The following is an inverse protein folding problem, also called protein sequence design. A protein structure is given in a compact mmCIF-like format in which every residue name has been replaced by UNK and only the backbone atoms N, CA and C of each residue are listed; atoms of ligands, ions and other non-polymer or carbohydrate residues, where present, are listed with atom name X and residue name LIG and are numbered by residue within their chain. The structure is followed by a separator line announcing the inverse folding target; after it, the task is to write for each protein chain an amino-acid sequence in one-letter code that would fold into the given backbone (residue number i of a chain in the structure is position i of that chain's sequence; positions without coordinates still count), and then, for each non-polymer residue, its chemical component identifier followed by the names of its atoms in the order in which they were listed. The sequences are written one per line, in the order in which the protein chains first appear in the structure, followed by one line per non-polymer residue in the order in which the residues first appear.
data_IF_986623983648
#
_entry.id   IF_986623983648
#
_cell.length_a   1.000
_cell.length_b   1.000
_cell.length_c   1.000
_cell.angle_alpha   90.00
_cell.angle_beta   90.00
_cell.angle_gamma   90.00
#
_symmetry.space_group_name_H-M   'P 1'
#
loop_
_entity.id
_entity.type
_entity.pdbx_description
1 polymer ?
#
# COMPACT_ATOMS: atom_id res chain seq x y z
N UNK A 1 12.95 28.32 31.36
CA UNK A 1 12.34 28.15 30.57
C UNK A 1 10.58 27.84 30.20
N UNK A 2 10.24 27.10 30.66
CA UNK A 2 8.99 27.01 30.99
C UNK A 2 7.92 28.02 31.68
N UNK A 3 8.16 28.34 32.74
CA UNK A 3 7.55 29.58 33.44
C UNK A 3 7.91 30.60 32.72
N UNK A 4 9.10 31.47 32.22
CA UNK A 4 8.48 32.46 30.93
C UNK A 4 7.79 32.21 29.64
N UNK A 5 7.48 31.33 29.51
CA UNK A 5 6.52 31.11 27.77
C UNK A 5 5.19 31.31 28.95
N UNK A 6 5.18 30.59 29.70
CA UNK A 6 3.68 30.54 30.78
C UNK A 6 3.03 31.90 31.22
N UNK A 7 3.86 33.02 31.33
CA UNK A 7 3.43 34.15 31.76
C UNK A 7 3.43 34.86 30.71
N UNK A 8 4.59 34.68 29.60
CA UNK A 8 3.67 35.67 28.11
C UNK A 8 2.68 35.38 27.64
N UNK A 9 2.42 34.22 27.91
CA UNK A 9 0.82 33.78 27.29
C UNK A 9 -0.13 34.51 28.48
N UNK A 10 0.06 34.49 29.65
CA UNK A 10 -0.43 35.31 30.79
C UNK A 10 -0.79 36.49 30.29
N UNK A 11 0.10 37.66 30.15
CA UNK A 11 0.41 38.64 29.96
C UNK A 11 -0.53 39.27 28.38
N UNK A 12 0.12 38.65 27.60
CA UNK A 12 -0.92 38.63 26.13
C UNK A 12 -2.36 38.15 26.30
N UNK A 13 -2.73 37.19 27.22
CA UNK A 13 -4.33 36.81 27.54
C UNK A 13 -5.13 38.21 28.15
N UNK A 14 -4.22 38.38 29.54
CA UNK A 14 -4.82 40.12 29.84
C UNK A 14 -4.71 40.81 29.53
N UNK A 15 -3.61 41.29 28.25
CA UNK A 15 -3.56 42.67 27.18
C UNK A 15 -4.99 42.64 26.39
N UNK A 16 -5.26 40.99 25.61
CA UNK A 16 -6.47 41.07 25.06
C UNK A 16 -8.24 41.40 25.57
N UNK A 17 -7.85 41.42 27.17
CA UNK A 17 -8.87 41.15 28.24
C UNK A 17 -9.07 42.97 28.47
N UNK A 18 -7.82 43.60 28.48
CA UNK A 18 -7.86 44.78 28.96
C UNK A 18 -8.43 45.97 27.35
N UNK A 19 -8.09 45.56 26.59
CA UNK A 19 -8.66 45.90 25.38
C UNK A 19 -10.26 45.43 25.23
N UNK A 20 -10.85 44.54 25.46
CA UNK A 20 -12.33 44.33 25.42
C UNK A 20 -13.08 44.65 26.13
N UNK A 21 -12.40 45.09 26.95
CA UNK A 21 -12.87 45.96 28.26
C UNK A 21 -13.69 47.38 28.01
N UNK A 22 -13.57 48.06 26.84
CA UNK A 22 -13.87 49.60 26.03
C UNK A 22 -14.71 49.23 24.89
N UNK A 23 -15.20 47.88 25.13
CA UNK A 23 -16.21 47.62 23.77
C UNK A 23 -17.75 47.39 24.24
N UNK A 24 -18.54 48.67 23.80
CA UNK A 24 -19.32 49.08 25.03
C UNK A 24 -21.26 47.89 24.41
N UNK A 25 -20.63 46.86 24.10
CA UNK A 25 -21.56 45.72 23.83
C UNK A 25 -21.46 44.69 24.69
N UNK A 26 -22.50 44.52 25.70
CA UNK A 26 -22.32 43.24 26.69
C UNK A 26 -22.63 41.97 25.87
N UNK A 27 -23.29 41.74 24.83
CA UNK A 27 -23.45 40.32 24.12
C UNK A 27 -22.00 40.45 23.85
N UNK A 28 -21.57 40.99 23.02
CA UNK A 28 -19.90 41.01 22.10
C UNK A 28 -19.01 40.71 23.31
N UNK A 29 -19.14 41.25 24.87
CA UNK A 29 -18.25 40.86 25.71
C UNK A 29 -17.98 39.85 26.13
N UNK A 30 -19.41 39.04 26.42
CA UNK A 30 -19.44 37.65 26.85
C UNK A 30 -19.43 36.62 26.18
N UNK A 31 -19.37 36.76 24.72
CA UNK A 31 -18.99 36.22 23.74
C UNK A 31 -17.36 35.69 23.89
N UNK A 32 -16.53 36.84 23.47
CA UNK A 32 -15.44 37.19 23.47
C UNK A 32 -14.93 36.39 24.94
N UNK A 33 -15.09 36.71 25.96
CA UNK A 33 -15.00 36.23 27.21
C UNK A 33 -14.87 34.48 27.09
N UNK A 34 -16.44 34.09 26.93
CA UNK A 34 -16.12 32.86 26.45
C UNK A 34 -15.20 32.03 25.34
N UNK A 35 -15.21 32.78 24.57
CA UNK A 35 -14.07 32.59 23.68
C UNK A 35 -12.44 32.29 24.36
N UNK A 36 -12.17 33.26 24.94
CA UNK A 36 -10.68 33.35 25.44
C UNK A 36 -11.12 32.25 26.52
N UNK A 37 -11.48 31.66 27.87
CA UNK A 37 -11.92 30.89 28.91
C UNK A 37 -11.65 29.49 27.96
N UNK A 38 -12.73 29.44 27.16
CA UNK A 38 -12.71 28.11 26.30
C UNK A 38 -11.39 27.59 25.60
N UNK A 39 -10.60 28.54 25.01
CA UNK A 39 -9.70 28.30 24.58
C UNK A 39 -8.10 28.60 25.78
N UNK A 40 -8.28 29.04 26.28
CA UNK A 40 -7.08 28.92 27.55
C UNK A 40 -7.45 27.79 28.68
N UNK A 41 -8.78 27.27 28.71
CA UNK A 41 -8.80 26.11 29.09
C UNK A 41 -8.31 24.25 28.30
N UNK A 42 -8.75 24.91 26.99
CA UNK A 42 -8.02 24.12 25.85
C UNK A 42 -7.07 23.93 25.83
N UNK A 43 -5.96 24.99 25.55
CA UNK A 43 -4.43 25.32 25.77
C UNK A 43 -3.61 24.59 27.02
N UNK A 44 -4.18 24.84 27.91
CA UNK A 44 -4.05 24.40 29.80
C UNK A 44 -4.44 22.47 29.46
N UNK A 45 -5.58 22.16 29.19
CA UNK A 45 -5.54 20.68 28.74
C UNK A 45 -4.81 19.60 27.62
N UNK A 46 -4.34 20.56 26.79
CA UNK A 46 -3.53 19.96 25.78
C UNK A 46 -2.28 19.95 26.49
N UNK A 47 -1.57 21.45 27.25
CA UNK A 47 -0.25 21.01 27.76
C UNK A 47 -0.13 20.46 28.98
N UNK A 48 -1.59 20.11 29.52
CA UNK A 48 -1.04 18.75 30.79
C UNK A 48 -1.24 17.73 30.83
N UNK A 49 -2.19 17.33 29.43
CA UNK A 49 -2.09 15.85 28.86
C UNK A 49 -1.40 15.77 27.81
N UNK A 50 -0.45 16.82 27.21
CA UNK A 50 1.18 16.25 26.95
C UNK A 50 2.65 15.93 27.86
N UNK A 51 2.31 16.50 28.91
CA UNK A 51 2.73 16.14 29.92
C UNK A 51 2.65 15.15 31.16
N UNK A 52 1.53 15.16 31.49
CA UNK A 52 1.00 13.59 31.70
C UNK A 52 1.23 12.74 30.96
N UNK A 53 0.98 12.56 28.73
CA UNK A 53 1.37 11.76 28.06
C UNK A 53 2.32 11.62 28.36
N UNK A 54 3.51 12.40 28.29
CA UNK A 54 4.86 12.00 28.41
C UNK A 54 5.27 11.33 30.15
N UNK A 55 4.81 11.61 30.85
CA UNK A 55 5.29 11.00 32.21
C UNK A 55 4.32 9.16 31.80
N UNK A 56 3.28 9.10 31.76
CA UNK A 56 2.53 7.68 31.50
C UNK A 56 3.30 6.74 30.45
N UNK A 57 3.70 7.81 29.08
CA UNK A 57 5.03 7.21 27.94
C UNK A 57 6.18 6.81 28.57
N UNK A 58 6.45 7.19 29.73
CA UNK A 58 8.00 7.22 30.20
C UNK A 58 7.94 5.80 31.38
N UNK A 59 6.73 5.33 31.85
CA UNK A 59 6.57 4.90 32.98
C UNK A 59 6.14 3.43 31.73
N UNK A 60 5.23 3.54 31.15
CA UNK A 60 4.96 2.38 29.97
C UNK A 60 6.34 2.08 29.04
N UNK A 61 7.09 2.46 29.10
CA UNK A 61 8.33 2.30 28.20
C UNK A 61 9.64 1.63 28.96
N UNK A 62 9.40 1.65 30.51
CA UNK A 62 10.24 0.73 31.60
C UNK A 62 10.08 -0.81 31.04
N UNK A 63 8.91 -0.58 31.41
CA UNK A 63 8.13 -2.26 30.98
C UNK A 63 8.08 -3.08 29.35
N UNK A 64 8.29 -2.20 28.82
CA UNK A 64 8.44 -2.42 27.32
C UNK A 64 10.15 -2.78 26.90
N UNK A 65 11.16 -1.82 27.49
CA UNK A 65 12.38 -1.82 27.21
C UNK A 65 13.07 -3.36 28.21
N UNK A 66 12.17 -4.05 29.06
CA UNK A 66 12.86 -5.07 29.62
C UNK A 66 12.43 -6.35 28.99
N UNK A 67 11.26 -6.63 28.04
CA UNK A 67 10.70 -7.07 27.20
C UNK A 67 11.56 -7.29 26.11
N UNK A 68 11.92 -5.58 25.26
CA UNK A 68 12.69 -5.72 24.11
C UNK A 68 14.12 -6.58 24.33
N UNK A 69 14.68 -6.23 25.55
CA UNK A 69 15.98 -7.02 26.00
C UNK A 69 15.81 -8.83 26.16
N UNK A 70 14.47 -9.03 26.94
CA UNK A 70 14.80 -10.39 26.61
C UNK A 70 14.21 -11.32 25.03
N UNK A 71 13.46 -10.31 24.09
CA UNK A 71 13.53 -10.85 22.93
C UNK A 71 14.33 -10.64 22.19
N UNK A 72 15.57 -10.22 22.16
CA UNK A 72 16.78 -9.45 21.33
C UNK A 72 17.80 -10.63 20.94
N UNK A 73 17.53 -11.94 20.88
CA UNK A 73 18.28 -13.42 20.63
C UNK A 73 17.23 -13.96 19.62
N UNK A 74 15.58 -13.70 20.12
CA UNK A 74 14.56 -14.10 18.66
C UNK A 74 14.61 -13.12 17.98
N UNK A 75 14.65 -11.90 18.19
CA UNK A 75 15.13 -10.96 16.49
C UNK A 75 15.88 -10.97 16.04
N UNK A 76 17.66 -11.41 16.22
CA UNK A 76 18.42 -11.44 15.94
C UNK A 76 18.42 -12.74 15.00
N UNK A 77 17.65 -13.88 15.74
CA UNK A 77 17.68 -15.48 15.16
C UNK A 77 16.71 -14.96 13.69
N UNK A 78 15.52 -13.91 13.95
CA UNK A 78 15.06 -13.95 13.07
C UNK A 78 15.44 -12.94 11.34
N UNK A 79 16.03 -11.91 12.12
CA UNK A 79 17.06 -10.98 10.73
C UNK A 79 17.68 -11.80 10.33
N UNK A 80 18.27 -13.05 10.93
CA UNK A 80 19.50 -14.29 9.97
C UNK A 80 18.18 -14.78 8.79
N UNK A 81 17.45 -15.02 9.45
CA UNK A 81 16.19 -16.47 9.14
C UNK A 81 16.16 -15.90 8.01
N UNK A 82 15.90 -14.30 8.14
CA UNK A 82 15.07 -13.79 6.55
C UNK A 82 16.12 -12.64 5.66
N UNK A 83 17.36 -12.95 6.19
CA UNK A 83 18.45 -12.14 5.64
C UNK A 83 18.60 -10.58 5.59
N UNK A 84 17.92 -10.01 6.28
CA UNK A 84 17.70 -8.70 6.45
C UNK A 84 19.57 -8.38 7.20
N UNK A 85 20.08 -7.32 6.71
CA UNK A 85 21.11 -6.40 7.74
C UNK A 85 20.65 -5.42 8.31
N UNK A 86 19.54 -5.56 9.02
CA UNK A 86 19.35 -4.93 10.66
C UNK A 86 20.35 -5.27 11.47
N UNK A 87 21.29 -3.90 12.25
CA UNK A 87 22.24 -4.56 13.26
C UNK A 87 21.23 -4.61 14.63
N UNK A 88 21.08 -5.52 15.44
CA UNK A 88 20.79 -5.28 16.75
C UNK A 88 21.61 -5.22 17.87
N UNK A 89 23.40 -4.87 17.64
CA UNK A 89 24.02 -4.01 18.36
C UNK A 89 23.76 -3.14 18.71
N UNK A 90 23.26 -2.24 17.85
CA UNK A 90 23.29 -0.83 17.96
C UNK A 90 22.02 -0.90 19.03
N UNK A 91 20.86 -1.68 18.85
CA UNK A 91 19.60 -1.62 20.12
C UNK A 91 20.04 -2.09 21.29
N UNK A 92 21.41 -2.88 21.50
CA UNK A 92 21.99 -3.25 22.72
C UNK A 92 22.49 -2.69 23.19
N UNK A 93 23.46 -1.61 22.20
CA UNK A 93 23.93 -0.57 23.17
C UNK A 93 23.29 0.48 23.54
N UNK A 94 22.98 0.86 22.79
CA UNK A 94 21.08 2.14 22.96
C UNK A 94 20.70 1.83 24.86
N UNK A 95 19.99 0.18 24.54
CA UNK A 95 19.17 -0.34 26.14
C UNK A 95 20.75 -0.30 26.45
N UNK A 96 21.61 -0.66 26.78
CA UNK A 96 22.62 -0.05 28.26
C UNK A 96 22.58 0.87 28.44
N UNK A 97 22.91 2.40 27.78
CA UNK A 97 22.84 4.01 27.72
C UNK A 97 21.80 3.79 28.45
N UNK A 98 20.83 3.70 27.66
CA UNK A 98 19.32 4.33 28.61
C UNK A 98 19.23 3.26 29.63
N UNK A 99 19.71 2.27 30.21
CA UNK A 99 19.68 2.11 31.94
C UNK A 99 20.35 2.58 32.48
N UNK A 100 21.55 2.97 32.12
CA UNK A 100 22.63 4.05 33.07
C UNK A 100 21.80 5.43 33.11
N UNK A 101 21.72 5.87 31.72
CA UNK A 101 20.72 7.45 31.85
C UNK A 101 19.46 7.09 31.39
N UNK A 102 18.70 6.56 31.82
CA UNK A 102 17.03 6.68 31.35
C UNK A 102 16.19 8.37 31.12
N UNK A 103 17.19 8.93 31.10
CA UNK A 103 16.63 10.41 30.86
C UNK A 103 17.22 10.95 29.34
N UNK A 104 18.14 10.02 28.75
CA UNK A 104 18.85 10.36 27.48
C UNK A 104 17.66 10.37 26.06
N UNK A 105 16.66 11.72 26.07
CA UNK A 105 16.24 11.89 25.39
C UNK A 105 16.30 11.55 23.61
N UNK A 106 17.70 11.97 23.48
CA UNK A 106 18.62 11.65 21.79
C UNK A 106 18.76 9.64 21.86
N UNK A 107 19.20 9.52 23.06
CA UNK A 107 19.78 7.86 22.67
C UNK A 107 17.85 7.08 22.74
N UNK A 108 16.89 7.47 23.29
CA UNK A 108 15.73 7.07 23.16
C UNK A 108 15.04 7.36 21.64
N UNK A 109 15.18 8.53 21.12
CA UNK A 109 14.75 8.67 19.79
C UNK A 109 15.75 7.46 19.02
N UNK A 110 16.50 7.51 19.15
CA UNK A 110 17.31 6.56 18.26
C UNK A 110 17.21 5.09 18.21
N UNK A 111 16.98 4.75 19.45
CA UNK A 111 16.63 3.46 19.84
C UNK A 111 15.02 3.30 19.22
N UNK A 112 13.86 3.98 19.24
CA UNK A 112 12.35 3.87 18.83
C UNK A 112 13.23 4.11 17.12
N UNK A 113 13.85 4.92 16.14
CA UNK A 113 13.93 4.79 15.18
C UNK A 113 14.59 3.47 14.26
N UNK A 114 15.75 2.76 15.42
CA UNK A 114 16.00 1.58 14.76
C UNK A 114 15.71 0.34 15.38
N UNK A 115 14.73 0.27 16.43
CA UNK A 115 13.71 -0.43 16.75
C UNK A 115 12.35 -0.74 15.60
N UNK A 116 11.91 0.73 15.19
CA UNK A 116 11.27 1.02 13.75
C UNK A 116 12.01 0.03 12.43
N UNK A 117 12.90 -0.06 12.29
CA UNK A 117 13.51 -0.68 11.30
C UNK A 117 13.31 -2.35 11.26
N UNK A 118 13.09 -2.61 12.50
CA UNK A 118 12.75 -4.15 12.43
C UNK A 118 12.09 -4.85 11.69
N UNK A 119 12.28 -6.00 11.08
CA UNK A 119 11.17 -6.81 10.66
C UNK A 119 10.25 -7.22 11.59
N UNK A 120 8.94 -7.40 11.16
CA UNK A 120 8.09 -8.48 11.45
C UNK A 120 8.93 -9.57 11.70
N UNK A 121 7.92 -10.57 13.39
CA UNK A 121 7.79 -12.05 13.16
C UNK A 121 7.82 -12.40 11.95
N UNK A 122 8.14 -13.99 11.84
CA UNK A 122 8.20 -14.94 10.97
C UNK A 122 7.09 -15.94 11.57
N UNK A 123 6.39 -16.52 10.99
CA UNK A 123 5.19 -17.82 11.46
C UNK A 123 6.10 -18.95 11.19
N UNK A 124 5.71 -19.48 12.62
CA UNK A 124 7.19 -20.38 12.59
C UNK A 124 6.72 -21.82 11.60
N UNK A 125 5.65 -21.57 10.68
CA UNK A 125 5.80 -23.09 9.85
C UNK A 125 6.26 -22.81 8.54
N UNK A 126 6.64 -21.09 8.07
CA UNK A 126 7.79 -20.69 7.25
C UNK A 126 9.16 -21.54 7.70
N UNK A 127 9.77 -21.61 8.85
CA UNK A 127 11.02 -22.06 9.03
C UNK A 127 11.21 -23.08 8.31
N UNK A 128 10.31 -23.86 8.27
CA UNK A 128 10.83 -25.26 7.84
C UNK A 128 11.11 -25.11 6.40
N UNK A 129 10.41 -24.17 5.31
CA UNK A 129 10.81 -23.94 4.36
C UNK A 129 12.09 -23.81 3.62
N UNK A 130 12.78 -23.47 4.73
CA UNK A 130 14.10 -23.02 4.30
C UNK A 130 14.40 -21.41 3.43
N UNK A 131 14.57 -21.81 1.80
CA UNK A 131 15.15 -20.42 0.83
C UNK A 131 14.04 -20.84 0.01
N UNK A 132 13.83 -21.93 -0.64
CA UNK A 132 12.45 -22.35 -1.44
C UNK A 132 10.87 -21.88 -1.04
N UNK A 133 10.23 -21.59 -1.72
CA UNK A 133 8.42 -21.28 -1.26
C UNK A 133 8.11 -22.56 -1.68
N UNK A 134 6.99 -22.95 -0.82
CA UNK A 134 5.81 -24.10 -0.76
C UNK A 134 4.47 -24.19 -1.83
N UNK A 135 4.57 -24.41 -2.88
CA UNK A 135 3.66 -24.55 -3.63
C UNK A 135 2.10 -25.38 -2.95
N UNK A 136 1.03 -24.89 -2.55
CA UNK A 136 0.04 -24.92 -1.77
C UNK A 136 -1.23 -25.64 -2.22
N UNK A 137 -1.51 -24.74 -3.57
CA UNK A 137 -2.63 -24.79 -4.58
C UNK A 137 -2.07 -24.87 -5.74
N UNK A 138 -2.21 -25.92 -6.70
CA UNK A 138 -2.38 -25.47 -8.53
C UNK A 138 -3.37 -26.13 -9.25
N UNK A 139 -3.63 -24.81 -10.07
CA UNK A 139 -5.02 -25.70 -10.97
C UNK A 139 -3.95 -26.51 -12.76
N UNK A 140 -5.28 -26.84 -13.01
CA UNK A 140 -4.60 -27.91 -13.94
C UNK A 140 -5.58 -27.19 -15.54
N UNK A 141 -5.37 -26.17 -15.59
CA UNK A 141 -6.12 -25.60 -17.34
C UNK A 141 -4.71 -26.08 -18.33
N UNK A 142 -5.17 -26.07 -19.35
CA UNK A 142 -4.87 -26.37 -20.80
C UNK A 142 -4.16 -25.19 -21.30
N UNK A 143 -2.96 -25.37 -21.17
CA UNK A 143 -1.91 -23.86 -21.78
C UNK A 143 -2.15 -24.05 -23.13
N UNK A 144 -2.61 -22.72 -23.99
CA UNK A 144 -3.04 -22.30 -25.26
C UNK A 144 -1.72 -21.75 -25.76
N UNK A 145 -1.44 -22.34 -26.74
CA UNK A 145 -0.41 -21.48 -27.47
C UNK A 145 -0.69 -20.62 -28.01
N UNK A 146 0.13 -19.49 -27.70
CA UNK A 146 -0.16 -17.74 -27.70
C UNK A 146 1.12 -17.13 -28.20
N UNK A 147 0.98 -16.10 -28.80
CA UNK A 147 2.55 -15.04 -28.92
C UNK A 147 2.98 -14.66 -27.61
N UNK A 148 4.17 -14.21 -26.95
CA UNK A 148 4.22 -13.23 -26.22
C UNK A 148 3.34 -12.15 -26.00
N UNK A 149 3.05 -11.55 -25.31
CA UNK A 149 2.40 -10.17 -24.92
C UNK A 149 3.14 -9.23 -25.94
N UNK A 150 4.24 -9.34 -25.97
CA UNK A 150 5.07 -7.74 -26.84
C UNK A 150 4.87 -7.56 -28.27
N UNK A 151 5.06 -9.07 -28.98
CA UNK A 151 4.60 -9.46 -30.40
C UNK A 151 3.29 -8.85 -30.61
N UNK A 152 2.26 -9.54 -29.74
CA UNK A 152 0.82 -9.14 -30.17
C UNK A 152 0.44 -7.80 -29.96
N UNK A 153 0.91 -7.38 -28.76
CA UNK A 153 0.74 -5.82 -28.94
C UNK A 153 1.31 -4.91 -29.95
N UNK A 154 2.54 -5.41 -30.58
CA UNK A 154 3.33 -4.61 -31.64
C UNK A 154 2.14 -4.89 -32.76
N UNK A 155 2.03 -6.19 -33.28
CA UNK A 155 1.08 -6.62 -34.50
C UNK A 155 -0.51 -5.64 -34.13
N UNK A 156 -0.93 -5.86 -33.31
CA UNK A 156 -2.39 -4.89 -33.10
C UNK A 156 -2.33 -3.56 -32.74
N UNK A 157 -0.95 -3.01 -32.28
CA UNK A 157 -0.71 -1.41 -32.33
C UNK A 157 -1.29 -0.74 -30.74
N UNK A 158 -1.41 -2.24 -29.75
CA UNK A 158 -2.01 -2.06 -28.67
C UNK A 158 -1.04 -1.12 -27.68
N UNK A 159 0.16 -0.94 -28.15
CA UNK A 159 1.21 -0.51 -27.09
C UNK A 159 2.07 0.63 -27.52
N UNK A 160 2.51 1.28 -26.64
CA UNK A 160 3.36 2.34 -27.25
C UNK A 160 4.94 2.54 -25.78
N UNK A 161 6.47 2.01 -26.25
CA UNK A 161 7.43 1.77 -25.32
C UNK A 161 8.51 2.29 -25.94
N UNK A 162 8.36 2.49 -26.94
CA UNK A 162 9.72 2.78 -27.92
C UNK A 162 10.22 3.96 -28.02
N UNK A 163 8.84 4.76 -28.26
CA UNK A 163 9.47 6.51 -28.11
C UNK A 163 9.58 7.56 -26.80
N UNK A 164 9.15 6.48 -25.61
CA UNK A 164 9.23 6.76 -24.50
C UNK A 164 10.17 6.97 -23.04
N UNK A 165 10.95 6.51 -24.24
CA UNK A 165 12.92 6.52 -23.62
C UNK A 165 13.16 7.93 -23.56
N UNK A 166 12.98 8.56 -24.41
CA UNK A 166 13.94 9.89 -24.61
C UNK A 166 12.77 11.26 -23.65
N UNK A 167 11.49 10.92 -23.28
CA UNK A 167 10.84 11.26 -22.93
C UNK A 167 10.17 11.21 -21.06
N UNK A 168 10.11 10.24 -20.91
CA UNK A 168 9.55 9.28 -19.99
C UNK A 168 10.71 8.85 -18.98
N UNK A 169 11.48 8.13 -19.45
CA UNK A 169 12.63 7.19 -19.36
C UNK A 169 12.17 5.95 -19.59
N UNK A 170 13.07 4.71 -18.95
CA UNK A 170 12.36 3.48 -19.28
C UNK A 170 11.21 3.01 -18.43
N UNK A 171 10.93 1.80 -18.93
CA UNK A 171 9.52 1.14 -18.18
C UNK A 171 8.13 2.06 -17.72
N UNK A 172 7.90 2.80 -18.39
CA UNK A 172 6.92 4.10 -18.74
C UNK A 172 6.12 3.34 -20.60
N UNK A 173 4.87 2.99 -20.62
CA UNK A 173 4.06 2.77 -21.82
C UNK A 173 2.64 3.64 -21.42
N UNK A 174 2.48 3.79 -22.68
CA UNK A 174 1.12 3.83 -23.03
C UNK A 174 0.06 2.74 -23.76
N UNK A 175 -1.20 2.79 -23.11
CA UNK A 175 -2.39 1.36 -23.93
C UNK A 175 -3.15 2.48 -24.65
N UNK A 176 -3.37 1.52 -25.78
CA UNK A 176 -3.97 1.96 -26.75
C UNK A 176 -5.18 1.38 -26.95
N UNK A 177 -6.36 1.29 -27.41
CA UNK A 177 -7.63 0.53 -27.86
C UNK A 177 -8.07 0.16 -26.94
N UNK A 178 -8.14 -1.29 -27.57
CA UNK A 178 -8.89 -2.29 -26.71
C UNK A 178 -8.29 -2.74 -25.51
N UNK A 179 -6.88 -2.63 -25.76
CA UNK A 179 -5.86 -2.84 -24.54
C UNK A 179 -5.87 -2.13 -23.45
N UNK A 180 -6.58 -0.27 -23.68
CA UNK A 180 -6.86 0.29 -22.71
C UNK A 180 -8.23 0.35 -22.25
N UNK A 181 -9.24 -0.48 -23.22
CA UNK A 181 -10.60 -1.05 -22.64
C UNK A 181 -10.70 -1.77 -22.14
N UNK A 182 -9.49 -2.77 -22.42
CA UNK A 182 -8.88 -4.22 -21.20
C UNK A 182 -9.01 -3.80 -20.14
N UNK A 183 -7.74 -3.14 -19.47
CA UNK A 183 -7.35 -2.46 -18.40
C UNK A 183 -8.81 -1.91 -17.84
N UNK A 184 -9.47 -0.83 -18.01
CA UNK A 184 -10.76 -0.49 -17.50
C UNK A 184 -11.40 -1.35 -17.12
N UNK A 185 -11.98 -2.56 -18.25
CA UNK A 185 -12.76 -3.59 -17.70
C UNK A 185 -12.47 -4.05 -16.59
N UNK A 186 -11.20 -4.89 -16.61
CA UNK A 186 -10.35 -5.75 -15.56
C UNK A 186 -10.52 -4.88 -14.29
N UNK A 187 -10.28 -3.61 -14.26
CA UNK A 187 -10.74 -2.87 -13.17
C UNK A 187 -11.94 -2.67 -12.45
N UNK A 188 -13.02 -2.53 -13.71
CA UNK A 188 -14.65 -2.56 -12.90
C UNK A 188 -15.13 -3.65 -12.11
N UNK A 189 -14.07 -4.92 -13.40
CA UNK A 189 -14.55 -6.52 -13.00
C UNK A 189 -14.27 -6.77 -11.77
N UNK A 190 -13.09 -6.26 -11.20
CA UNK A 190 -12.20 -6.69 -9.89
C UNK A 190 -12.97 -6.16 -8.69
N UNK A 191 -13.07 -4.57 -9.37
CA UNK A 191 -14.05 -3.76 -7.90
C UNK A 191 -15.54 -4.33 -7.68
N UNK A 192 -16.29 -4.92 -8.52
CA UNK A 192 -17.42 -5.67 -8.88
C UNK A 192 -17.64 -6.78 -7.49
N UNK A 193 -16.15 -7.61 -8.02
CA UNK A 193 -16.22 -8.62 -7.51
C UNK A 193 -15.86 -8.78 -5.86
N UNK A 194 -14.98 -7.70 -5.89
CA UNK A 194 -14.60 -7.36 -4.20
C UNK A 194 -15.72 -6.60 -3.42
N UNK A 195 -16.42 -6.02 -3.75
CA UNK A 195 -18.04 -5.08 -3.45
C UNK A 195 -18.94 -6.72 -3.00
N UNK A 196 -18.80 -6.94 -4.08
CA UNK A 196 -19.65 -8.49 -3.92
C UNK A 196 -19.32 -9.07 -2.22
N UNK A 197 -17.83 -9.53 -2.77
CA UNK A 197 -16.84 -10.05 -1.54
C UNK A 197 -17.02 -9.26 0.03
N UNK A 198 -18.09 -8.21 -0.11
CA UNK A 198 -18.13 -7.19 1.29
C UNK A 198 -17.12 -6.47 1.56
N UNK A 199 -16.05 -6.11 0.58
CA UNK A 199 -15.23 -5.14 0.55
C UNK A 199 -15.99 -3.91 0.29
N UNK A 200 -15.83 -2.67 1.04
CA UNK A 200 -15.46 -1.12 1.35
C UNK A 200 -14.78 -0.75 0.10
N UNK A 201 -15.23 0.20 -1.34
CA UNK A 201 -14.66 0.36 -2.04
C UNK A 201 -14.12 2.29 -1.36
N UNK A 202 -12.76 2.19 -1.29
CA UNK A 202 -12.56 3.34 -0.75
C UNK A 202 -11.86 4.23 -1.75
N UNK A 203 -11.63 5.28 -1.90
CA UNK A 203 -11.34 6.09 -2.79
C UNK A 203 -9.61 7.10 -1.89
N UNK A 204 -8.60 7.09 -2.29
CA UNK A 204 -6.84 6.81 -1.55
C UNK A 204 -6.32 7.79 -2.13
N UNK A 205 -5.61 9.06 -1.50
CA UNK A 205 -4.66 9.86 -2.12
C UNK A 205 -3.14 8.88 -2.22
N UNK A 206 -2.24 9.74 -3.41
CA UNK A 206 -1.39 8.67 -4.17
C UNK A 206 -0.02 9.53 -3.43
N UNK A 207 -0.37 10.55 -2.80
CA UNK A 207 0.86 11.26 -2.23
C UNK A 207 0.56 11.02 -0.44
N UNK A 208 1.65 11.12 0.10
CA UNK A 208 1.40 10.43 1.36
C UNK A 208 2.68 10.71 2.02
N UNK A 209 2.39 11.39 3.27
CA UNK A 209 3.93 11.36 4.07
C UNK A 209 4.97 10.29 4.19
N UNK A 210 6.11 10.35 4.48
CA UNK A 210 7.34 9.55 4.36
C UNK A 210 6.59 8.75 6.01
N UNK A 211 6.70 9.42 6.72
CA UNK A 211 6.40 7.97 8.33
C UNK A 211 5.00 7.63 7.89
N UNK A 212 3.97 7.31 7.10
CA UNK A 212 2.86 6.51 7.06
C UNK A 212 3.57 5.40 5.90
N UNK A 213 4.54 5.54 5.04
CA UNK A 213 5.10 4.81 4.25
C UNK A 213 6.01 3.56 4.88
N UNK A 214 6.65 4.50 6.13
CA UNK A 214 7.72 3.51 6.84
C UNK A 214 7.17 2.85 7.94
N UNK A 215 5.82 3.32 8.58
CA UNK A 215 4.85 2.83 9.34
C UNK A 215 4.66 1.35 8.48
N UNK A 216 4.52 1.39 7.25
CA UNK A 216 4.15 -0.62 6.47
C UNK A 216 5.41 -0.71 6.59
N UNK A 217 6.34 -0.12 6.85
CA UNK A 217 7.39 -1.26 6.40
C UNK A 217 8.18 -1.15 5.17
N UNK A 218 7.83 -0.28 4.77
CA UNK A 218 8.61 0.31 3.17
C UNK A 218 9.67 1.46 3.64
N UNK A 219 11.03 1.62 3.58
CA UNK A 219 11.91 2.71 3.35
C UNK A 219 12.00 3.60 2.57
N UNK A 220 11.77 4.71 2.98
CA UNK A 220 11.50 5.88 2.15
C UNK A 220 12.89 6.81 2.06
N UNK A 221 14.13 6.21 2.84
CA UNK A 221 15.65 6.32 2.42
C UNK A 221 16.75 5.18 2.37
N UNK A 222 17.69 5.37 2.12
CA UNK A 222 18.55 4.25 1.46
C UNK A 222 19.02 4.03 0.62
N UNK A 223 20.32 3.67 -0.36
CA UNK A 223 20.36 3.66 -1.73
C UNK A 223 19.49 2.22 -2.66
N UNK A 224 19.08 1.41 -1.94
CA UNK A 224 17.79 1.05 -2.68
C UNK A 224 16.24 1.28 -2.83
N UNK A 225 16.09 2.40 -2.47
CA UNK A 225 14.66 2.93 -1.82
C UNK A 225 13.56 2.68 -3.41
N UNK A 226 12.81 1.79 -3.22
CA UNK A 226 11.76 1.72 -4.34
C UNK A 226 10.69 3.41 -4.42
N UNK A 227 11.19 4.43 -3.71
CA UNK A 227 9.78 5.10 -3.37
C UNK A 227 10.36 5.99 -3.63
N UNK A 228 9.43 6.77 -4.30
CA UNK A 228 10.07 8.64 -5.50
C UNK A 228 9.41 9.48 -4.36
N UNK A 229 10.36 9.98 -3.58
CA UNK A 229 10.35 11.05 -2.68
C UNK A 229 10.19 12.46 -3.48
N UNK A 230 9.34 13.28 -3.08
CA UNK A 230 8.06 14.46 -3.52
C UNK A 230 9.34 15.82 -2.95
N UNK A 231 9.63 17.23 -2.97
CA UNK A 231 10.63 18.41 -2.47
C UNK A 231 10.56 18.05 -0.80
N UNK A 232 9.27 17.69 -0.46
CA UNK A 232 9.25 17.61 0.92
C UNK A 232 9.00 16.32 1.54
N UNK A 233 8.59 16.31 2.61
CA UNK A 233 8.62 14.79 3.33
C UNK A 233 7.16 13.95 2.46
N UNK A 234 6.95 14.39 2.09
CA UNK A 234 5.99 13.75 1.15
C UNK A 234 6.60 12.73 -0.13
N UNK A 235 5.64 12.00 -0.14
CA UNK A 235 6.37 10.53 -1.02
C UNK A 235 4.87 10.11 -1.70
N UNK A 236 5.26 9.56 -3.27
CA UNK A 236 4.62 8.90 -3.83
C UNK A 236 4.14 7.90 -3.29
N UNK A 237 3.28 7.07 -3.37
CA UNK A 237 3.02 5.50 -2.87
C UNK A 237 3.41 4.87 -3.55
N UNK A 238 3.83 3.69 -3.29
CA UNK A 238 3.73 2.64 -4.07
C UNK A 238 2.84 1.48 -3.96
N UNK A 239 1.92 1.09 -3.26
CA UNK A 239 0.73 0.59 -3.13
C UNK A 239 -0.08 1.40 -2.39
N UNK A 240 -1.41 1.27 -2.48
CA UNK A 240 -2.92 2.15 -1.89
C UNK A 240 -2.53 1.30 -0.44
N UNK A 241 -2.66 -0.06 0.33
CA UNK A 241 -1.92 -0.23 1.37
C UNK A 241 -1.59 1.21 2.36
N UNK A 242 -0.59 1.25 1.55
CA UNK A 242 -0.04 2.57 2.68
C UNK A 242 -1.30 3.98 2.93
N UNK A 243 -2.10 4.09 1.99
CA UNK A 243 -2.80 4.67 2.19
C UNK A 243 -4.24 4.47 3.15
N UNK A 244 -4.88 3.46 2.47
CA UNK A 244 -5.62 2.49 3.73
C UNK A 244 -5.57 2.62 5.10
N UNK A 245 -3.74 1.86 5.42
CA UNK A 245 -3.37 1.70 6.78
C UNK A 245 -3.57 3.48 7.49
N UNK A 246 -3.18 4.39 6.96
CA UNK A 246 -2.93 5.70 7.02
C UNK A 246 -4.67 6.12 7.65
N UNK A 247 -5.65 5.58 6.74
CA UNK A 247 -6.87 6.56 7.23
C UNK A 247 -6.97 5.79 8.75
N UNK A 248 -6.85 4.17 9.54
CA UNK A 248 -6.82 3.95 10.17
C UNK A 248 -5.79 4.55 11.33
N UNK A 249 -4.72 5.17 11.35
CA UNK A 249 -3.75 5.61 12.18
C UNK A 249 -4.41 6.58 12.82
N UNK A 250 -3.89 6.35 14.18
CA UNK A 250 -4.41 6.76 15.49
C UNK A 250 -5.66 6.80 16.20
N UNK A 251 -6.80 5.38 15.25
CA UNK A 251 -8.15 5.04 15.64
C UNK A 251 -7.84 3.94 16.57
N UNK A 252 -9.08 3.88 17.59
CA UNK A 252 -9.14 3.02 18.03
C UNK A 252 -10.64 2.65 17.92
N UNK A 253 -10.88 1.19 17.71
CA UNK A 253 -12.00 0.61 16.75
C UNK A 253 -12.47 -0.48 18.03
N UNK A 254 -13.97 -0.57 17.46
CA UNK A 254 -14.54 -1.37 18.46
C UNK A 254 -14.44 -2.93 17.56
N UNK A 255 -14.42 -4.20 19.07
CA UNK A 255 -13.98 -5.88 17.97
C UNK A 255 -14.79 -6.32 17.41
N UNK A 256 -16.61 -5.89 18.05
CA UNK A 256 -17.66 -5.95 17.41
C UNK A 256 -17.76 -5.44 15.87
N UNK A 257 -16.94 -4.54 15.37
CA UNK A 257 -16.92 -4.03 14.35
C UNK A 257 -15.85 -4.90 13.53
N UNK A 258 -14.96 -5.56 13.64
CA UNK A 258 -13.95 -6.37 13.02
C UNK A 258 -14.95 -7.44 12.84
N UNK A 259 -13.67 -8.11 11.64
CA UNK A 259 -12.79 -7.58 10.68
C UNK A 259 -13.19 -6.89 10.08
N UNK A 260 -13.04 -5.07 9.41
CA UNK A 260 -13.18 -4.38 8.49
C UNK A 260 -12.01 -4.41 7.19
N UNK A 261 -13.58 -4.66 6.01
CA UNK A 261 -12.28 -4.97 4.56
C UNK A 261 -12.63 -4.19 3.80
N UNK A 262 -11.41 -3.68 3.45
CA UNK A 262 -11.38 -2.43 2.47
C UNK A 262 -10.88 -2.53 1.45
N UNK A 263 -11.02 -1.62 0.00
CA UNK A 263 -10.16 -1.95 -1.08
C UNK A 263 -10.17 -0.52 -1.72
N UNK A 264 -9.43 -0.70 -2.14
CA UNK A 264 -8.94 0.41 -3.65
C UNK A 264 -8.69 0.49 -4.45
N UNK A 265 -8.75 1.57 -5.22
CA UNK A 265 -7.84 1.49 -6.90
C UNK A 265 -7.19 2.77 -6.80
N UNK A 266 -5.64 2.28 -6.97
CA UNK A 266 -4.74 3.53 -6.87
C UNK A 266 -4.02 3.65 -8.28
N UNK A 267 -3.30 4.50 -8.34
CA UNK A 267 -1.67 4.12 -9.37
C UNK A 267 -0.30 4.32 -7.80
N UNK A 268 -0.26 3.32 -8.15
CA UNK A 268 1.70 2.85 -7.55
C UNK A 268 3.15 3.53 -8.60
N UNK A 269 3.24 3.99 -7.43
CA UNK A 269 4.72 4.69 -8.28
C UNK A 269 5.95 3.15 -7.59
N UNK A 270 6.91 3.35 -8.36
CA UNK A 270 7.77 2.37 -8.22
C UNK A 270 9.42 2.85 -8.46
N UNK A 271 10.45 2.96 -7.93
CA UNK A 271 11.01 3.40 -9.00
C UNK A 271 12.51 2.23 -9.13
N UNK A 272 12.12 1.42 -9.58
CA UNK A 272 12.37 -0.01 -9.90
C UNK A 272 14.06 0.02 -11.09
N UNK A 273 14.64 -0.52 -9.82
CA UNK A 273 16.16 -0.35 -10.49
C UNK A 273 16.41 -1.81 -11.48
N UNK A 274 16.29 -2.59 -11.23
CA UNK A 274 15.86 -3.93 -12.03
C UNK A 274 16.22 -3.90 -13.10
N UNK A 275 17.11 -4.51 -13.67
CA UNK A 275 17.65 -4.37 -14.97
C UNK A 275 17.51 -6.33 -16.03
N UNK A 276 16.93 -6.99 -15.17
CA UNK A 276 16.79 -8.40 -15.33
C UNK A 276 15.73 -8.74 -16.63
N UNK A 277 16.27 -9.41 -17.92
CA UNK A 277 15.72 -9.41 -18.91
C UNK A 277 14.14 -10.40 -18.53
N UNK A 278 13.98 -11.12 -17.45
CA UNK A 278 12.72 -11.35 -17.18
C UNK A 278 11.77 -9.92 -16.83
N UNK A 279 12.02 -8.92 -16.68
CA UNK A 279 11.00 -7.73 -16.49
C UNK A 279 10.91 -7.01 -17.48
N UNK A 280 11.15 -7.78 -18.85
CA UNK A 280 10.73 -6.47 -20.58
C UNK A 280 9.10 -6.38 -20.96
N UNK A 281 9.18 -5.54 -21.33
CA UNK A 281 7.62 -4.81 -21.46
C UNK A 281 7.07 -4.17 -20.35
N UNK A 282 5.92 -4.33 -19.93
CA UNK A 282 5.28 -4.13 -18.78
C UNK A 282 5.47 -4.46 -17.90
N UNK A 283 6.21 -5.62 -17.45
CA UNK A 283 6.11 -6.62 -16.06
C UNK A 283 6.67 -5.55 -14.88
N UNK A 284 7.42 -4.87 -15.34
CA UNK A 284 7.86 -3.77 -14.28
C UNK A 284 8.20 -2.53 -15.12
N UNK A 285 7.25 -1.64 -14.08
CA UNK A 285 6.97 -0.19 -14.76
C UNK A 285 7.41 0.69 -12.98
N UNK A 286 7.41 1.22 -13.83
CA UNK A 286 7.34 2.57 -12.84
C UNK A 286 6.18 3.46 -12.23
N UNK A 287 5.13 3.04 -13.26
CA UNK A 287 3.83 3.70 -12.50
C UNK A 287 2.63 2.51 -13.21
N UNK A 288 1.81 1.92 -12.28
CA UNK A 288 0.72 1.18 -12.83
C UNK A 288 -0.04 1.43 -12.00
N UNK A 289 -1.92 0.93 -12.34
CA UNK A 289 -2.96 0.99 -11.92
C UNK A 289 -3.01 -0.25 -10.97
N UNK A 290 -3.05 -0.68 -9.07
CA UNK A 290 -3.33 -1.62 -8.87
C UNK A 290 -5.06 -1.76 -8.14
N UNK A 291 -5.55 -2.63 -7.94
CA UNK A 291 -6.32 -2.87 -6.80
C UNK A 291 -5.93 -3.45 -5.68
N UNK A 292 -6.28 -2.91 -4.96
CA UNK A 292 -5.83 -3.61 -3.57
C UNK A 292 -6.90 -3.81 -2.54
N UNK A 293 -6.79 -4.59 -1.75
CA UNK A 293 -7.53 -4.86 -0.59
C UNK A 293 -6.65 -4.80 0.44
N UNK A 294 -7.59 -4.62 2.06
CA UNK A 294 -6.80 -4.22 3.01
C UNK A 294 -8.10 -4.50 3.69
N UNK A 295 -7.51 -4.99 5.36
CA UNK A 295 -8.70 -5.16 6.41
C UNK A 295 -7.32 -4.81 7.69
N UNK A 296 -8.45 -4.60 8.56
CA UNK A 296 -8.18 -4.35 9.99
C UNK A 296 -8.76 -5.25 10.50
N UNK A 297 -8.12 -6.03 11.69
CA UNK A 297 -8.53 -7.35 12.45
C UNK A 297 -8.61 -7.17 13.50
N UNK A 298 -9.24 -7.85 14.48
CA UNK A 298 -8.22 -8.44 15.69
C UNK A 298 -7.37 -9.47 16.06
N UNK A 299 -6.44 -9.72 16.49
CA UNK A 299 -5.08 -10.67 16.79
C UNK A 299 -5.69 -12.27 16.38
N UNK A 300 -6.94 -12.92 16.81
CA UNK A 300 -7.54 -13.81 16.34
C UNK A 300 -8.03 -14.00 15.12
N UNK A 301 -8.36 -13.12 14.55
CA UNK A 301 -9.34 -12.75 13.26
C UNK A 301 -7.82 -13.14 11.93
N UNK A 302 -6.70 -12.65 12.47
CA UNK A 302 -6.04 -12.17 11.35
C UNK A 302 -4.89 -13.70 10.21
N UNK A 303 -5.37 -14.58 10.83
CA UNK A 303 -5.11 -16.21 9.82
C UNK A 303 -6.17 -15.77 9.14
N UNK A 304 -7.34 -16.36 9.77
CA UNK A 304 -8.54 -16.37 9.09
C UNK A 304 -8.98 -15.09 7.79
N UNK A 305 -8.24 -14.10 8.05
CA UNK A 305 -9.02 -12.88 7.03
C UNK A 305 -7.45 -13.06 6.38
N UNK A 306 -6.60 -13.64 5.80
CA UNK A 306 -5.35 -14.05 5.15
C UNK A 306 -5.85 -15.59 4.47
N UNK A 307 -6.35 -16.04 4.80
CA UNK A 307 -6.76 -17.00 3.77
C UNK A 307 -8.17 -16.80 3.39
N UNK A 308 -9.45 -16.23 4.10
CA UNK A 308 -10.01 -15.39 3.51
C UNK A 308 -9.44 -14.34 2.21
N UNK A 309 -8.69 -13.69 2.17
CA UNK A 309 -8.03 -12.70 1.16
C UNK A 309 -7.37 -13.55 -0.23
N UNK A 310 -6.52 -15.06 0.25
CA UNK A 310 -6.06 -15.79 -0.91
C UNK A 310 -7.01 -16.26 -1.49
N UNK A 311 -8.47 -17.02 -1.00
CA UNK A 311 -9.02 -17.68 -1.51
C UNK A 311 -10.06 -16.74 -2.32
N UNK A 312 -9.99 -15.41 -2.20
CA UNK A 312 -10.98 -14.28 -3.02
C UNK A 312 -9.74 -14.21 -3.85
N UNK A 313 -8.45 -13.65 -4.42
CA UNK A 313 -7.47 -13.66 -4.95
C UNK A 313 -7.67 -14.71 -6.35
N UNK A 314 -7.63 -16.32 -5.69
CA UNK A 314 -8.13 -17.44 -6.31
C UNK A 314 -9.32 -17.70 -7.00
N UNK A 315 -10.26 -17.33 -6.56
CA UNK A 315 -11.53 -17.00 -7.13
C UNK A 315 -11.34 -16.25 -8.28
N UNK A 316 -10.90 -15.36 -8.14
CA UNK A 316 -10.81 -14.42 -8.92
C UNK A 316 -9.88 -14.58 -10.59
N UNK A 317 -9.04 -15.58 -10.14
CA UNK A 317 -8.05 -15.85 -11.24
C UNK A 317 -8.75 -17.15 -12.10
N UNK A 318 -9.77 -18.09 -11.08
CA UNK A 318 -10.30 -19.17 -11.70
C UNK A 318 -11.71 -18.40 -12.93
N UNK A 319 -12.09 -17.27 -12.64
CA UNK A 319 -13.20 -17.01 -13.35
C UNK A 319 -12.41 -16.00 -14.40
N UNK A 320 -11.32 -15.93 -14.60
CA UNK A 320 -10.45 -15.51 -15.75
C UNK A 320 -9.29 -16.42 -16.37
N UNK A 321 -10.27 -17.47 -16.53
CA UNK A 321 -9.29 -18.62 -16.78
C UNK A 321 -7.90 -18.83 -16.47
N UNK A 322 -7.29 -18.31 -15.85
CA UNK A 322 -5.89 -18.57 -15.87
C UNK A 322 -5.12 -19.70 -14.93
N UNK A 323 -3.83 -20.19 -15.54
CA UNK A 323 -3.38 -21.77 -14.69
C UNK A 323 -2.71 -21.09 -14.16
N UNK A 324 -3.22 -21.27 -12.86
CA UNK A 324 -2.24 -20.53 -11.44
C UNK A 324 -2.09 -21.57 -10.17
N UNK A 325 -0.70 -21.04 -9.76
CA UNK A 325 -0.38 -21.76 -8.69
C UNK A 325 0.07 -20.85 -7.65
N UNK A 326 -0.72 -21.19 -6.02
CA UNK A 326 -0.43 -20.58 -5.21
C UNK A 326 0.81 -21.33 -4.46
N UNK A 327 1.81 -20.15 -3.34
CA UNK A 327 3.21 -20.02 -2.86
C UNK A 327 2.75 -19.70 -1.32
N UNK A 328 3.33 -20.22 -0.41
CA UNK A 328 3.43 -20.23 0.86
C UNK A 328 4.70 -19.79 0.90
N UNK A 329 5.54 -18.36 1.14
CA UNK A 329 6.75 -17.54 1.08
C UNK A 329 7.66 -18.31 2.07
N UNK A 330 8.48 -17.91 1.72
CA UNK A 330 9.75 -18.66 2.77
C UNK A 330 10.63 -16.95 3.38
N UNK A 331 10.71 -17.50 4.84
CA UNK A 331 11.21 -16.22 5.15
C UNK A 331 12.17 -15.29 4.31
N UNK A 332 12.55 -15.49 3.67
CA UNK A 332 13.73 -14.39 2.53
C UNK A 332 13.12 -13.88 2.08
N UNK A 333 11.71 -14.24 1.36
CA UNK A 333 10.78 -13.47 0.17
C UNK A 333 9.44 -12.64 1.19
N UNK A 334 9.66 -12.37 2.60
CA UNK A 334 8.65 -12.08 3.46
C UNK A 334 9.25 -9.95 3.77
N UNK A 335 8.31 -9.47 3.44
CA UNK A 335 8.97 -7.59 3.20
C UNK A 335 8.70 -7.52 4.48
N UNK A 336 8.97 -6.14 4.69
CA UNK A 336 9.47 -6.24 6.62
C UNK A 336 8.57 -5.86 7.53
N UNK A 337 6.98 -5.80 7.40
CA UNK A 337 6.00 -5.91 7.42
C UNK A 337 5.42 -7.42 7.51
N UNK A 338 5.38 -8.25 6.74
CA UNK A 338 4.99 -9.04 7.03
C UNK A 338 4.93 -10.75 7.62
N UNK A 339 4.01 -11.32 9.00
CA UNK A 339 4.45 -12.36 9.42
C UNK A 339 4.86 -13.24 8.24
N UNK A 340 3.82 -13.68 7.56
CA UNK A 340 3.07 -14.47 6.88
C UNK A 340 2.70 -13.59 5.78
N UNK A 341 2.81 -14.51 3.48
CA UNK A 341 2.56 -14.22 2.80
C UNK A 341 2.45 -15.33 1.51
N UNK A 342 1.47 -14.98 1.48
CA UNK A 342 1.07 -15.76 -0.36
C UNK A 342 1.07 -15.27 -1.11
N UNK A 343 2.36 -15.67 -2.19
CA UNK A 343 1.87 -15.20 -3.70
C UNK A 343 0.95 -16.15 -4.48
N UNK A 344 0.45 -15.42 -5.60
CA UNK A 344 -0.30 -16.28 -6.88
C UNK A 344 0.50 -16.00 -8.19
N UNK A 345 0.74 -17.09 -8.95
CA UNK A 345 1.69 -16.80 -10.03
C UNK A 345 0.70 -17.73 -10.56
N UNK A 346 0.85 -16.63 -11.94
CA UNK A 346 0.34 -17.53 -13.25
C UNK A 346 1.11 -17.54 -14.12
N UNK A 347 1.18 -18.85 -15.25
CA UNK A 347 1.79 -19.15 -16.14
C UNK A 347 1.63 -18.72 -17.27
N UNK A 348 2.71 -18.29 -17.77
CA UNK A 348 2.86 -16.88 -18.97
C UNK A 348 2.97 -17.34 -20.11
N UNK A 349 1.99 -18.24 -21.12
CA UNK A 349 2.74 -19.03 -21.67
C UNK A 349 3.48 -18.35 -22.91
N UNK A 350 3.42 -17.46 -23.79
CA UNK A 350 4.50 -16.65 -24.26
C UNK A 350 5.37 -16.85 -23.30
N UNK A 351 5.70 -16.14 -22.19
CA UNK A 351 6.80 -15.90 -21.98
C UNK A 351 7.53 -17.23 -21.34
N UNK A 352 7.01 -18.36 -21.25
CA UNK A 352 7.22 -19.49 -20.70
C UNK A 352 8.04 -19.65 -19.60
N UNK A 353 6.85 -18.95 -18.76
CA UNK A 353 7.31 -18.78 -17.26
C UNK A 353 6.15 -18.95 -16.21
N UNK A 354 6.56 -18.75 -15.08
CA UNK A 354 5.34 -18.27 -13.78
C UNK A 354 5.69 -16.96 -13.31
N UNK A 355 4.29 -16.28 -13.51
CA UNK A 355 4.93 -14.50 -13.09
C UNK A 355 4.12 -14.48 -12.13
N UNK A 356 4.50 -13.74 -11.08
CA UNK A 356 3.62 -13.36 -9.88
C UNK A 356 2.36 -12.21 -10.17
N UNK A 357 1.47 -12.27 -10.40
CA UNK A 357 0.64 -11.77 -10.52
C UNK A 357 -0.17 -10.87 -9.27
N UNK A 358 -0.22 -11.72 -8.26
CA UNK A 358 -1.13 -11.02 -7.04
C UNK A 358 -0.24 -11.68 -5.66
N UNK A 359 -0.13 -11.39 -4.50
CA UNK A 359 0.25 -11.99 -3.11
C UNK A 359 -0.60 -11.14 -1.85
N UNK A 360 -0.86 -11.70 -0.91
CA UNK A 360 -1.28 -11.40 0.21
C UNK A 360 -0.61 -11.37 1.46
N UNK A 361 -0.39 -10.81 2.68
CA UNK A 361 0.24 -10.45 3.64
C UNK A 361 -0.71 -10.62 4.87
N UNK A 362 -0.29 -10.98 6.05
CA UNK A 362 -0.75 -10.84 7.29
C UNK A 362 0.64 -9.77 8.20
N UNK A 363 0.07 -8.63 8.40
CA UNK A 363 1.46 -8.11 8.94
C UNK A 363 0.98 -8.15 10.77
N UNK A 364 0.66 -9.11 10.84
CA UNK A 364 -0.25 -9.00 12.52
C UNK A 364 0.02 -7.59 12.76
N UNK A 365 0.38 -7.21 14.37
CA UNK A 365 0.35 -5.97 14.67
C UNK A 365 1.68 -4.92 14.62
N UNK A 366 2.24 -5.55 13.22
CA UNK A 366 3.35 -4.24 13.13
C UNK A 366 3.08 -2.99 12.57
N UNK A 367 2.10 -3.33 11.55
CA UNK A 367 1.68 -1.34 11.10
C UNK A 367 0.75 -0.86 12.19
N UNK A 368 0.27 -1.63 12.91
CA UNK A 368 -0.71 -0.95 14.07
C UNK A 368 0.50 -0.61 15.17
N UNK A 369 1.12 -1.15 15.09
CA UNK A 369 1.88 -0.60 16.52
C UNK A 369 2.47 0.96 16.00
N UNK A 370 3.22 0.98 14.26
CA UNK A 370 3.84 1.98 14.39
C UNK A 370 2.89 2.92 13.71
N UNK A 371 1.77 2.87 13.44
CA UNK A 371 0.82 3.96 13.12
C UNK A 371 -0.81 4.46 14.66
N UNK A 372 -0.39 3.37 15.55
CA UNK A 372 -1.10 3.38 16.83
C UNK A 372 -2.58 3.24 16.18
N UNK A 373 -2.81 2.10 15.97
CA UNK A 373 -4.06 1.20 15.44
C UNK A 373 -4.59 0.31 16.33
N UNK A 374 -5.62 0.80 17.07
CA UNK A 374 -6.32 -0.35 18.34
C UNK A 374 -7.17 -0.43 18.09
N UNK A 375 -7.88 -1.29 18.83
CA UNK A 375 -9.43 -1.57 18.86
C UNK A 375 -9.58 -2.03 20.67
N UNK A 376 -11.01 -1.53 20.55
CA UNK A 376 -11.52 -2.15 22.18
C UNK A 376 -12.11 -3.44 22.38
N UNK A 377 -10.99 -4.28 22.82
CA UNK A 377 -12.29 -5.92 23.19
C UNK A 377 -13.21 -5.69 23.72
N UNK A 378 -14.24 -6.60 23.94
CA UNK A 378 -15.33 -6.96 24.25
C UNK A 378 -15.58 -6.80 25.96
N UNK A 379 -13.87 -7.06 26.87
CA UNK A 379 -13.75 -7.09 28.01
C UNK A 379 -13.21 -5.50 28.54
N UNK A 380 -13.09 -4.84 27.77
CA UNK A 380 -12.66 -3.06 27.78
C UNK A 380 -11.31 -2.80 27.26
N UNK A 381 -10.42 -4.12 27.04
CA UNK A 381 -8.95 -3.58 27.14
C UNK A 381 -8.70 -3.17 25.88
N UNK A 382 -7.86 -2.08 25.66
CA UNK A 382 -7.55 -1.27 24.34
C UNK A 382 -6.03 -2.49 23.98
N UNK A 383 -6.06 -3.07 22.59
CA UNK A 383 -4.92 -3.88 22.11
C UNK A 383 -5.27 -3.61 21.30
N UNK A 384 -3.46 -3.29 20.18
CA UNK A 384 -3.03 -3.52 18.97
C UNK A 384 -3.52 -4.33 17.99
N UNK A 385 -4.29 -3.49 16.79
CA UNK A 385 -5.07 -4.23 15.78
C UNK A 385 -3.87 -5.32 15.14
N UNK A 386 -4.64 -5.97 14.11
CA UNK A 386 -3.91 -6.80 13.26
C UNK A 386 -3.80 -6.41 11.86
N UNK A 387 -3.47 -6.24 10.54
CA UNK A 387 -3.63 -5.72 9.49
C UNK A 387 -2.96 -7.12 8.86
N UNK A 388 -4.16 -6.79 7.27
CA UNK A 388 -3.90 -7.98 6.51
C UNK A 388 -3.87 -7.04 5.04
N UNK A 389 -2.98 -7.19 4.14
CA UNK A 389 -3.02 -6.50 2.99
C UNK A 389 -3.14 -7.77 1.38
N UNK A 390 -3.54 -7.20 0.19
CA UNK A 390 -3.49 -8.07 -0.66
C UNK A 390 -4.18 -7.64 -2.14
N UNK A 391 -2.91 -8.01 -2.95
CA UNK A 391 -3.11 -7.22 -3.86
C UNK A 391 -4.33 -8.50 -5.15
N UNK A 392 -5.57 -7.23 -5.26
CA UNK A 392 -6.43 -8.24 -6.46
C UNK A 392 -5.95 -8.28 -7.77
N UNK A 393 -5.60 -7.11 -8.20
CA UNK A 393 -5.17 -6.95 -9.53
C UNK A 393 -4.03 -5.87 -9.97
N UNK A 394 -2.89 -5.97 -9.93
CA UNK A 394 -2.02 -5.41 -10.60
C UNK A 394 -2.33 -5.21 -12.19
N UNK A 395 -2.33 -4.52 -12.61
CA UNK A 395 -2.69 -4.08 -14.08
C UNK A 395 -1.77 -4.67 -15.48
N UNK A 396 -0.53 -4.16 -15.30
CA UNK A 396 0.30 -4.83 -16.22
C UNK A 396 0.14 -6.34 -16.32
N UNK A 397 0.62 -6.63 -15.05
CA UNK A 397 0.55 -8.28 -14.97
C UNK A 397 -0.28 -9.20 -15.33
N UNK A 398 -1.67 -8.41 -14.87
CA UNK A 398 -2.41 -9.26 -15.18
C UNK A 398 -3.55 -8.91 -16.82
N UNK A 399 -2.38 -7.69 -17.52
CA UNK A 399 -2.92 -7.79 -19.21
C UNK A 399 -1.94 -9.00 -19.30
N UNK A 400 -0.98 -9.33 -19.61
CA UNK A 400 0.02 -10.01 -19.72
C UNK A 400 -0.77 -11.41 -19.53
N UNK A 401 -0.95 -12.04 -18.32
CA UNK A 401 -1.27 -13.33 -18.18
C UNK A 401 -2.64 -13.33 -19.11
N UNK A 402 -3.94 -12.56 -19.27
CA UNK A 402 -4.94 -12.25 -19.95
C UNK A 402 -4.61 -12.83 -21.33
N UNK A 403 -3.30 -12.03 -21.92
CA UNK A 403 -3.33 -12.15 -23.48
C UNK A 403 -2.61 -13.56 -23.80
N UNK A 404 -1.60 -13.75 -22.43
CA UNK A 404 -0.82 -15.34 -22.66
C UNK A 404 -1.22 -16.38 -22.44
N UNK A 405 -2.72 -15.88 -21.78
CA UNK A 405 -3.49 -17.18 -21.77
C UNK A 405 -4.38 -17.79 -22.13
N UNK A 406 -5.00 -16.75 -23.65
CA UNK A 406 -5.92 -16.70 -24.29
C UNK A 406 -5.32 -16.47 -25.62
N UNK A 407 -6.16 -16.81 -26.94
CA UNK A 407 -6.51 -17.07 -28.00
C UNK A 407 -6.81 -15.49 -28.73
N UNK A 408 -6.07 -15.46 -29.81
CA UNK A 408 -6.64 -13.80 -30.45
C UNK A 408 -6.80 -14.39 -31.77
N UNK A 409 -8.03 -14.27 -31.91
CA UNK A 409 -8.48 -15.12 -33.33
C UNK A 409 -9.02 -13.95 -34.17
N UNK A 410 -9.21 -14.07 -35.51
CA UNK A 410 -9.44 -12.71 -36.41
C UNK A 410 -9.36 -11.15 -35.51
N UNK A 411 -8.12 -11.09 -34.92
CA UNK A 411 -7.49 -9.83 -34.14
C UNK A 411 -8.30 -9.23 -33.13
N UNK A 412 -9.35 -10.37 -32.88
CA UNK A 412 -9.91 -9.88 -31.58
C UNK A 412 -9.69 -11.04 -30.54
N UNK A 413 -9.31 -10.67 -29.60
CA UNK A 413 -8.75 -11.05 -28.13
C UNK A 413 -10.29 -11.73 -27.43
N UNK A 414 -9.96 -12.76 -27.11
CA UNK A 414 -10.90 -13.92 -26.55
C UNK A 414 -11.12 -13.66 -24.61
N UNK A 415 -11.57 -13.39 -24.39
CA UNK A 415 -12.20 -12.83 -23.01
C UNK A 415 -13.20 -13.87 -22.41
N UNK A 416 -12.78 -14.12 -21.09
CA UNK A 416 -13.66 -15.11 -20.03
C UNK A 416 -15.04 -14.44 -20.12
N UNK A 417 -15.84 -15.42 -20.47
CA UNK A 417 -16.80 -15.21 -20.52
C UNK A 417 -17.67 -13.78 -19.30
N UNK A 418 -16.67 -14.24 -18.09
CA UNK A 418 -17.23 -13.39 -17.05
C UNK A 418 -16.46 -11.95 -17.02
N UNK A 419 -15.95 -11.24 -18.18
CA UNK A 419 -15.48 -10.18 -18.79
C UNK A 419 -16.58 -9.92 -19.73
N UNK A 420 -17.09 -10.53 -20.98
CA UNK A 420 -17.87 -10.12 -22.07
C UNK A 420 -19.04 -9.57 -21.56
N UNK A 421 -19.66 -9.24 -20.46
CA UNK A 421 -20.87 -8.65 -20.15
C UNK A 421 -20.29 -7.26 -19.67
N UNK A 422 -19.35 -6.91 -19.08
CA UNK A 422 -18.49 -5.56 -18.62
C UNK A 422 -18.02 -5.09 -20.00
N UNK A 423 -17.00 -5.80 -21.02
CA UNK A 423 -16.78 -5.02 -22.13
C UNK A 423 -18.00 -4.55 -23.04
N UNK A 424 -19.04 -5.11 -23.05
CA UNK A 424 -20.34 -5.28 -23.86
C UNK A 424 -20.29 -3.85 -22.91
N UNK A 425 -20.95 -3.04 -22.16
CA UNK A 425 -21.07 -2.02 -21.32
C UNK A 425 -20.29 -0.96 -21.71
N UNK A 426 -19.22 -0.67 -22.30
CA UNK A 426 -17.99 -0.25 -22.14
C UNK A 426 -17.62 0.29 -23.50
N UNK A 427 -18.46 -0.67 -24.73
CA UNK A 427 -18.03 -0.65 -26.55
C UNK A 427 -19.16 0.90 -26.72
N UNK A 428 -19.08 2.08 -25.61
CA UNK A 428 -19.43 3.37 -26.22
C UNK A 428 -18.16 4.12 -26.70
N UNK A 429 -18.30 4.05 -28.04
CA UNK A 429 -17.82 4.87 -29.44
C UNK A 429 -16.07 4.23 -29.53
N UNK A 430 -16.31 3.78 -30.82
CA UNK A 430 -15.15 3.32 -31.76
C UNK A 430 -13.80 4.24 -31.54
N UNK A 431 -12.60 3.93 -31.23
CA UNK A 431 -11.58 5.02 -31.31
C UNK A 431 -11.52 5.48 -32.50
N UNK A 432 -12.31 5.44 -33.99
CA UNK A 432 -12.37 6.22 -35.47
C UNK A 432 -13.32 7.48 -34.55
N UNK A 433 -13.96 7.09 -33.78
CA UNK A 433 -14.90 8.79 -33.63
C UNK A 433 -13.97 9.67 -32.41
N UNK A 434 -13.37 9.03 -32.10
CA UNK A 434 -11.79 9.86 -30.92
C UNK A 434 -11.39 10.61 -31.97
N UNK A 435 -10.27 9.53 -32.77
CA UNK A 435 -9.48 9.82 -33.63
C UNK A 435 -9.74 10.82 -34.54
N UNK A 436 -11.84 10.68 -35.55
CA UNK A 436 -12.03 11.43 -35.81
C UNK A 436 -12.27 13.34 -35.37
N UNK A 437 -12.43 12.66 -34.13
CA UNK A 437 -13.42 14.10 -33.62
C UNK A 437 -11.70 14.89 -33.01
N UNK A 438 -10.90 14.16 -32.95
CA UNK A 438 -9.14 14.63 -32.53
C UNK A 438 -8.61 15.32 -33.90
N UNK A 439 -9.01 14.61 -35.30
CA UNK A 439 -8.50 15.23 -36.24
C UNK A 439 -8.82 16.30 -36.97
N UNK A 440 -10.31 16.39 -36.27
CA UNK A 440 -11.43 17.57 -36.95
C UNK A 440 -11.09 18.76 -36.04
N UNK A 441 -10.61 18.36 -34.44
CA UNK A 441 -10.77 19.40 -33.58
C UNK A 441 -9.17 20.34 -33.68
N UNK A 442 -8.67 19.34 -34.41
CA UNK A 442 -6.60 20.01 -33.87
C UNK A 442 -5.73 20.16 -35.05
N UNK A 443 -6.71 19.56 -35.94
CA UNK A 443 -5.40 19.71 -37.51
C UNK A 443 -4.23 18.88 -37.48
N UNK A 444 -3.95 17.56 -37.06
CA UNK A 444 -2.92 17.20 -36.42
C UNK A 444 -2.21 16.53 -37.72
N UNK A 445 -1.16 17.47 -38.19
CA UNK A 445 -0.54 17.16 -39.54
C UNK A 445 0.59 16.14 -39.26
N UNK A 446 0.24 14.72 -40.04
CA UNK A 446 1.39 13.77 -39.66
C UNK A 446 0.25 12.30 -39.74
N UNK A 447 -0.78 12.62 -39.34
CA UNK A 447 -2.21 10.91 -39.45
C UNK A 447 -2.31 10.57 -40.61
N UNK A 448 -2.46 9.68 -41.62
CA UNK A 448 -3.61 9.68 -42.75
C UNK A 448 -4.24 8.16 -41.92
N UNK A 449 -5.55 8.17 -42.77
CA UNK A 449 -6.09 7.09 -42.61
C UNK A 449 -5.87 6.17 -43.75
N UNK A 450 -5.31 4.90 -43.88
CA UNK A 450 -5.64 4.05 -44.85
C UNK A 450 -6.21 2.91 -44.82
N UNK A 451 -7.53 2.90 -45.24
CA UNK A 451 -8.47 1.89 -44.35
C UNK A 451 -8.91 1.91 -43.30
N UNK A 452 -8.83 0.95 -42.33
CA UNK A 452 -9.52 0.73 -40.93
C UNK A 452 -8.04 1.21 -39.94
N UNK A 453 -6.89 1.36 -41.01
CA UNK A 453 -5.46 1.63 -40.05
C UNK A 453 -4.95 3.26 -40.27
N UNK A 454 -4.71 3.76 -38.89
CA UNK A 454 -4.03 5.13 -38.90
C UNK A 454 -2.59 4.72 -39.41
N UNK A 455 -1.91 5.35 -40.16
CA UNK A 455 -0.41 5.56 -39.91
C UNK A 455 -0.02 6.65 -40.05
N UNK A 456 1.13 6.64 -38.77
CA UNK A 456 2.10 8.08 -38.36
C UNK A 456 3.25 8.29 -39.88
N UNK A 457 2.84 9.43 -40.64
CA UNK A 457 3.87 9.74 -41.56
C UNK A 457 4.98 10.53 -41.06
#
# INVERSE_FOLDING_TARGET
MMVSVAFDCFEKVNSIILQVSHINNNILQMALFRICVNTSRRLYKCQVSRSASKYVALRNFSSSFSKLRDELDTIEKNILLRKHTNNVSIIKSLLAELSEHPGNIDALKKLELEVGKLPNRTHERLIAYGEKPCEIQRNQLPLPKVDDFSTVCKDFNYIRTDHLGNFNGHKSYYLLGDLANLEQSLIRFTVEYLKRNKFLLMSVPDILPGSFINGCGMQTEGDRTQIYKIETEECLSGTSEMALAGLFSGTVLDEKKLPLKVAAVSRCYRAETSGLNEEKGIYRVHQFTKVEMFSVCSKNQSEAVLESFKNTEVSLYEKLNFRFRVLDMPPIELGASAFQKYDIEVWMSGRQMWGEISSCSNCTDYQAKRLNIKYRTTAGNLEYAHTVNGTAAAMPRLLISLLESNKIENGTISVPESLKEILKGAAGKRIEDFVAALYLKYNFVGMRLEGERIIMI
#
